data_IF_567159525262
#
_entry.id   IF_567159525262
#
_cell.length_a   1.000
_cell.length_b   1.000
_cell.length_c   1.000
_cell.angle_alpha   90.00
_cell.angle_beta   90.00
_cell.angle_gamma   90.00
#
_symmetry.space_group_name_H-M   'P 1'
#
loop_
_entity.id
_entity.type
_entity.pdbx_description
1 polymer ?
#
# COMPACT_ATOMS: atom_id res chain seq x y z
N UNK A 1 -22.38 25.43 -68.16
CA UNK A 1 -22.96 24.94 -66.78
C UNK A 1 -22.40 24.74 -65.75
N UNK A 2 -22.97 25.50 -64.62
CA UNK A 2 -22.00 26.05 -63.84
C UNK A 2 -21.08 25.35 -62.39
N UNK A 3 -20.13 25.27 -62.98
CA UNK A 3 -19.49 24.73 -61.93
C UNK A 3 -19.72 24.93 -60.41
N UNK A 4 -19.69 26.34 -60.18
CA UNK A 4 -19.56 26.50 -58.62
C UNK A 4 -20.28 26.38 -57.71
N UNK A 5 -21.32 25.20 -58.27
CA UNK A 5 -22.38 24.71 -57.08
C UNK A 5 -21.99 23.08 -56.36
N UNK A 6 -21.26 22.55 -56.88
CA UNK A 6 -20.47 21.36 -56.60
C UNK A 6 -18.83 21.90 -55.84
N UNK A 7 -18.56 22.50 -56.37
CA UNK A 7 -17.41 23.31 -55.67
C UNK A 7 -17.45 23.45 -53.22
N UNK A 8 -19.13 23.96 -53.13
CA UNK A 8 -18.97 24.09 -52.18
C UNK A 8 -19.11 23.25 -50.95
N UNK A 9 -19.74 21.42 -52.29
CA UNK A 9 -20.36 20.34 -51.43
C UNK A 9 -19.10 19.44 -50.76
N UNK A 10 -17.64 19.71 -51.49
CA UNK A 10 -16.53 19.18 -51.03
C UNK A 10 -15.59 19.47 -50.37
N UNK A 11 -16.06 21.48 -50.16
CA UNK A 11 -15.21 21.77 -48.99
C UNK A 11 -15.59 22.17 -48.13
N UNK A 12 -16.79 21.79 -47.66
CA UNK A 12 -17.69 22.31 -46.54
C UNK A 12 -18.20 23.73 -46.15
N UNK A 13 -19.21 23.66 -46.16
CA UNK A 13 -19.32 25.54 -45.61
C UNK A 13 -18.73 26.38 -44.60
N UNK A 14 -18.46 27.22 -45.03
CA UNK A 14 -17.56 28.38 -43.48
C UNK A 14 -18.10 28.12 -42.97
N UNK A 15 -19.40 27.92 -41.89
CA UNK A 15 -20.02 27.58 -41.03
C UNK A 15 -19.05 26.53 -40.15
N UNK A 16 -19.17 25.32 -41.24
CA UNK A 16 -18.59 23.61 -40.61
C UNK A 16 -17.18 23.91 -40.32
N UNK A 17 -16.45 24.71 -40.48
CA UNK A 17 -14.74 24.32 -40.18
C UNK A 17 -14.68 25.13 -38.84
N UNK A 18 -15.41 24.33 -37.79
CA UNK A 18 -15.56 24.16 -36.26
C UNK A 18 -14.24 24.22 -35.92
N UNK A 19 -13.11 23.31 -36.53
CA UNK A 19 -11.63 23.84 -35.59
C UNK A 19 -10.80 24.00 -37.60
N UNK A 20 -9.65 24.28 -37.64
CA UNK A 20 -8.79 24.04 -38.17
C UNK A 20 -8.38 22.58 -37.93
N UNK A 21 -7.48 21.79 -39.25
CA UNK A 21 -6.90 20.96 -39.33
C UNK A 21 -6.12 20.80 -38.22
N UNK A 22 -5.03 21.74 -37.79
CA UNK A 22 -3.74 22.07 -37.01
C UNK A 22 -3.97 22.20 -35.52
N UNK A 23 -5.31 23.23 -35.91
CA UNK A 23 -5.50 23.09 -34.11
C UNK A 23 -6.39 22.17 -33.71
N UNK A 24 -7.12 20.92 -34.46
CA UNK A 24 -7.46 20.23 -33.93
C UNK A 24 -6.79 19.49 -33.39
N UNK A 25 -5.92 19.08 -34.27
CA UNK A 25 -4.56 18.10 -33.18
C UNK A 25 -4.00 19.04 -32.30
N UNK A 26 -3.76 19.91 -32.17
CA UNK A 26 -3.31 21.04 -30.58
C UNK A 26 -3.83 20.84 -29.85
N UNK A 27 -5.57 21.16 -30.40
CA UNK A 27 -6.34 20.80 -28.87
C UNK A 27 -6.47 19.26 -28.89
N UNK A 28 -6.40 18.10 -29.43
CA UNK A 28 -6.45 16.72 -28.80
C UNK A 28 -5.32 15.99 -28.28
N UNK A 29 -4.47 16.41 -28.58
CA UNK A 29 -2.85 16.16 -27.71
C UNK A 29 -2.70 16.42 -27.25
N UNK A 30 -3.50 18.06 -26.68
CA UNK A 30 -3.33 18.47 -25.77
C UNK A 30 -3.84 18.35 -24.25
N UNK A 31 -5.43 17.82 -24.57
CA UNK A 31 -6.10 17.26 -23.61
C UNK A 31 -5.74 15.60 -22.98
N UNK A 32 -5.36 15.06 -23.52
CA UNK A 32 -4.87 13.78 -23.45
C UNK A 32 -3.59 13.66 -22.84
N UNK A 33 -3.05 14.72 -23.27
CA UNK A 33 -1.31 14.72 -22.14
C UNK A 33 -1.78 15.15 -20.99
N UNK A 34 -2.74 16.24 -20.23
CA UNK A 34 -3.02 17.10 -19.44
C UNK A 34 -3.72 15.06 -18.58
N UNK A 35 -4.80 14.73 -19.34
CA UNK A 35 -5.23 13.48 -18.76
C UNK A 35 -4.11 12.41 -18.35
N UNK A 36 -3.42 12.41 -18.94
CA UNK A 36 -2.56 11.24 -18.87
C UNK A 36 -1.37 11.84 -17.54
N UNK A 37 -1.15 13.27 -17.37
CA UNK A 37 -0.01 13.71 -16.40
C UNK A 37 -0.54 13.50 -15.00
N UNK A 38 -1.95 14.11 -15.03
CA UNK A 38 -2.87 14.45 -13.73
C UNK A 38 -3.27 12.65 -13.33
N UNK A 39 -3.53 11.59 -13.96
CA UNK A 39 -4.07 10.16 -13.77
C UNK A 39 -2.21 9.18 -13.63
N UNK A 40 -1.24 9.98 -14.11
CA UNK A 40 -0.10 8.96 -13.39
C UNK A 40 0.70 9.62 -12.06
N UNK A 41 -0.16 11.10 -11.62
CA UNK A 41 -0.03 11.80 -10.51
C UNK A 41 -0.60 10.68 -9.69
N UNK A 42 -2.09 10.94 -9.72
CA UNK A 42 -2.72 9.91 -8.93
C UNK A 42 -2.30 8.78 -8.68
N UNK A 43 -2.04 7.72 -9.69
CA UNK A 43 -1.65 6.54 -9.32
C UNK A 43 -0.33 6.13 -8.72
N UNK A 44 0.60 7.34 -8.66
CA UNK A 44 1.81 7.16 -7.92
C UNK A 44 1.73 7.68 -6.65
N UNK A 45 0.94 7.97 -6.53
CA UNK A 45 0.27 8.82 -4.87
C UNK A 45 0.12 7.83 -4.17
N UNK A 46 -0.86 6.87 -4.98
CA UNK A 46 -1.69 5.89 -4.21
C UNK A 46 -0.43 4.49 -3.90
N UNK A 47 0.43 4.48 -5.06
CA UNK A 47 1.24 3.70 -4.87
C UNK A 47 2.52 3.57 -4.06
N UNK A 48 2.76 5.01 -3.16
CA UNK A 48 3.41 4.69 -1.54
C UNK A 48 2.92 4.64 -1.00
N UNK A 49 1.51 4.36 -0.67
CA UNK A 49 0.92 4.16 0.85
C UNK A 49 0.72 2.32 0.94
N UNK A 50 1.46 1.77 -0.26
CA UNK A 50 1.46 0.20 0.26
C UNK A 50 2.61 0.08 1.08
N UNK A 51 2.38 0.13 2.61
CA UNK A 51 3.63 -0.10 3.85
C UNK A 51 3.68 -1.74 3.27
N UNK A 52 5.35 -2.15 3.70
CA UNK A 52 5.19 -3.23 3.44
C UNK A 52 4.88 -4.00 5.11
N UNK A 53 4.32 -5.17 4.82
CA UNK A 53 3.81 -6.11 6.04
C UNK A 53 4.99 -6.25 7.35
N UNK A 54 4.68 -5.72 8.50
CA UNK A 54 5.25 -6.07 9.38
C UNK A 54 6.32 -7.63 9.34
N UNK A 55 7.16 -8.13 9.70
CA UNK A 55 8.25 -9.43 9.32
C UNK A 55 9.03 -9.20 10.43
N UNK A 56 8.76 -10.09 11.31
CA UNK A 56 10.26 -10.73 12.40
C UNK A 56 10.21 -11.79 12.47
N UNK A 57 11.72 -12.41 12.69
CA UNK A 57 11.86 -13.98 13.08
C UNK A 57 11.50 -13.71 14.80
N UNK A 58 11.29 -14.93 15.21
CA UNK A 58 10.36 -15.17 16.45
C UNK A 58 11.48 -16.56 16.95
N UNK A 59 11.42 -16.21 18.02
CA UNK A 59 12.00 -18.00 18.74
C UNK A 59 10.92 -18.13 20.01
N UNK A 60 9.89 -19.47 20.21
CA UNK A 60 9.10 -19.28 20.73
C UNK A 60 9.56 -20.52 21.49
N UNK A 61 9.62 -20.30 23.28
CA UNK A 61 9.93 -21.46 23.86
C UNK A 61 8.55 -21.48 25.22
N UNK A 62 8.57 -22.74 24.81
CA UNK A 62 7.00 -23.17 26.13
C UNK A 62 7.64 -22.97 27.55
N UNK A 63 7.25 -21.78 28.36
CA UNK A 63 7.88 -21.73 29.78
C UNK A 63 6.74 -22.73 30.99
N UNK A 64 7.04 -23.80 30.54
CA UNK A 64 6.37 -25.02 31.40
C UNK A 64 6.77 -25.09 33.30
N UNK A 65 7.77 -23.78 33.20
CA UNK A 65 8.54 -23.57 34.76
C UNK A 65 7.96 -22.17 36.05
N UNK A 66 7.31 -21.69 35.54
CA UNK A 66 6.62 -20.27 35.65
C UNK A 66 5.28 -21.12 36.84
N UNK A 67 5.37 -21.25 37.69
CA UNK A 67 3.92 -21.45 38.68
C UNK A 67 3.17 -19.77 39.07
N UNK A 68 3.76 -18.88 38.22
CA UNK A 68 2.57 -17.67 38.64
C UNK A 68 1.63 -18.00 37.07
N UNK A 69 1.95 -18.33 36.58
CA UNK A 69 1.59 -17.98 35.10
C UNK A 69 1.49 -19.32 33.98
N UNK A 70 0.56 -20.43 34.33
CA UNK A 70 0.95 -21.74 34.17
C UNK A 70 0.10 -21.74 32.22
N UNK A 71 1.13 -21.76 31.41
CA UNK A 71 1.35 -21.69 30.48
C UNK A 71 1.47 -20.77 29.26
N UNK A 72 2.54 -19.78 30.04
CA UNK A 72 3.02 -18.47 28.91
C UNK A 72 4.05 -19.18 28.46
N UNK A 73 4.18 -18.45 26.97
CA UNK A 73 5.24 -18.71 25.94
C UNK A 73 6.12 -17.49 26.02
N UNK A 74 7.50 -17.96 26.15
CA UNK A 74 8.87 -16.77 26.28
C UNK A 74 8.86 -16.74 24.65
N UNK A 75 8.62 -15.73 24.17
CA UNK A 75 8.61 -15.03 22.70
C UNK A 75 9.91 -14.57 22.82
N UNK A 76 11.02 -14.39 21.66
CA UNK A 76 12.37 -13.62 21.88
C UNK A 76 12.46 -13.53 20.66
N UNK A 77 12.89 -12.14 19.88
CA UNK A 77 12.93 -11.39 18.74
C UNK A 77 14.12 -11.81 17.72
N UNK A 78 14.38 -12.75 17.08
CA UNK A 78 15.79 -13.35 16.74
C UNK A 78 16.33 -12.60 15.38
N UNK A 79 15.03 -11.67 14.50
CA UNK A 79 15.09 -10.70 13.65
C UNK A 79 14.35 -9.94 13.47
N UNK A 80 14.63 -8.68 13.24
CA UNK A 80 13.19 -7.62 12.52
C UNK A 80 13.82 -7.27 10.88
N UNK A 81 12.59 -7.42 10.35
CA UNK A 81 12.84 -6.96 8.86
C UNK A 81 12.55 -5.32 9.26
N UNK A 82 12.77 -5.01 8.00
CA UNK A 82 13.67 -3.28 7.67
C UNK A 82 11.98 -2.41 8.39
N UNK A 83 10.63 -2.76 8.16
CA UNK A 83 9.28 -2.05 8.05
C UNK A 83 9.03 -2.33 9.72
N UNK A 84 9.80 -3.07 10.59
CA UNK A 84 8.98 -3.66 11.94
C UNK A 84 9.88 -2.57 12.73
N UNK A 85 8.63 -2.00 13.48
CA UNK A 85 9.17 -1.04 14.33
C UNK A 85 9.20 -2.15 15.96
N UNK A 86 7.48 -2.63 15.79
CA UNK A 86 7.63 -3.63 17.14
C UNK A 86 7.20 -5.23 17.10
N UNK A 87 6.75 -6.06 17.95
CA UNK A 87 6.52 -6.90 17.99
C UNK A 87 5.93 -6.65 19.68
N UNK A 88 4.32 -7.08 19.20
CA UNK A 88 3.47 -7.58 20.65
C UNK A 88 2.53 -8.41 20.56
N UNK A 89 2.48 -9.10 22.19
CA UNK A 89 0.86 -9.92 22.16
C UNK A 89 -0.46 -9.42 22.15
N UNK A 90 -1.30 -10.52 21.53
CA UNK A 90 -2.47 -10.20 21.42
C UNK A 90 -3.37 -10.52 22.91
N UNK A 91 -2.65 -10.28 23.49
CA UNK A 91 -2.69 -10.49 25.01
C UNK A 91 -3.63 -9.14 26.25
N UNK A 92 -4.31 -9.70 26.94
CA UNK A 92 -4.76 -8.62 27.99
C UNK A 92 -3.68 -7.73 28.56
N UNK A 93 -2.93 -8.55 28.74
CA UNK A 93 -1.12 -7.44 29.56
C UNK A 93 -0.09 -7.04 28.84
N UNK A 94 -0.37 -6.86 27.16
CA UNK A 94 0.42 -5.82 26.03
C UNK A 94 1.59 -6.07 26.00
N UNK A 95 2.31 -6.95 26.23
CA UNK A 95 3.82 -6.94 26.42
C UNK A 95 4.14 -6.84 24.76
N UNK A 96 5.23 -5.91 25.13
CA UNK A 96 6.16 -6.00 23.30
C UNK A 96 7.55 -5.75 23.63
N UNK A 97 8.03 -5.54 22.69
CA UNK A 97 9.56 -5.77 22.42
C UNK A 97 9.84 -4.97 21.15
N UNK A 98 10.93 -4.17 21.22
CA UNK A 98 11.01 -3.21 19.93
C UNK A 98 12.56 -3.68 19.36
N UNK A 99 13.16 -4.58 19.85
CA UNK A 99 14.47 -4.71 19.53
C UNK A 99 15.30 -6.24 19.74
N UNK A 100 15.78 -6.63 18.39
CA UNK A 100 16.12 -8.26 18.46
C UNK A 100 17.42 -8.49 19.97
N UNK A 101 16.73 -9.75 20.23
CA UNK A 101 17.13 -9.95 21.14
C UNK A 101 16.52 -9.94 22.65
N UNK A 102 15.19 -9.41 22.47
CA UNK A 102 14.91 -9.11 23.68
C UNK A 102 13.68 -9.83 23.90
N UNK A 103 13.36 -10.41 24.63
CA UNK A 103 11.95 -11.24 25.11
C UNK A 103 11.06 -10.98 25.50
N UNK A 104 9.61 -11.41 26.02
CA UNK A 104 8.68 -11.04 26.22
C UNK A 104 7.92 -12.25 25.99
N UNK A 105 6.88 -12.02 27.36
CA UNK A 105 5.94 -13.44 27.28
C UNK A 105 4.50 -12.98 27.14
N UNK A 106 3.99 -14.18 26.72
CA UNK A 106 2.66 -14.10 25.58
C UNK A 106 1.63 -15.13 26.01
N UNK A 107 1.00 -15.29 26.34
CA UNK A 107 -0.19 -16.46 26.77
C UNK A 107 -0.79 -16.93 26.15
N UNK A 108 -0.83 -18.04 26.16
CA UNK A 108 -1.15 -19.42 25.62
C UNK A 108 -2.54 -19.24 24.58
N UNK A 109 -2.62 -19.22 23.25
CA UNK A 109 -3.78 -18.99 22.39
C UNK A 109 -3.44 -17.30 21.95
N UNK A 110 -2.89 -16.32 22.66
CA UNK A 110 -2.39 -14.89 21.96
C UNK A 110 -1.99 -15.43 20.27
N UNK A 111 -2.13 -14.27 19.99
CA UNK A 111 -1.67 -14.07 18.76
C UNK A 111 -0.34 -13.32 18.33
N UNK A 112 0.75 -13.54 17.81
CA UNK A 112 2.10 -12.34 17.78
C UNK A 112 2.03 -11.20 16.63
N UNK A 113 1.91 -10.19 17.10
CA UNK A 113 1.60 -9.27 16.02
C UNK A 113 2.75 -8.23 15.91
N UNK A 114 3.58 -8.33 14.49
CA UNK A 114 4.59 -7.13 14.36
C UNK A 114 3.69 -5.74 13.92
N UNK A 115 4.43 -4.97 14.61
CA UNK A 115 3.78 -3.28 14.04
C UNK A 115 4.49 -2.38 13.07
N UNK A 116 4.21 -2.39 12.22
CA UNK A 116 4.91 -1.39 10.93
C UNK A 116 5.44 0.37 11.45
N UNK A 117 6.29 0.99 10.89
CA UNK A 117 6.56 2.36 11.43
C UNK A 117 5.00 3.19 10.50
N UNK A 118 4.62 2.76 10.16
CA UNK A 118 2.88 3.52 9.55
C UNK A 118 2.11 2.89 10.64
N UNK A 119 2.54 2.33 11.70
CA UNK A 119 1.12 1.89 12.70
C UNK A 119 0.44 0.40 12.25
N UNK A 120 0.83 -0.18 10.94
CA UNK A 120 0.10 -1.11 10.64
C UNK A 120 0.36 -2.40 11.25
N UNK A 121 -0.81 -3.06 11.48
CA UNK A 121 -0.48 -4.40 12.28
C UNK A 121 -0.96 -5.44 11.17
N UNK A 122 0.85 -6.60 11.97
CA UNK A 122 0.92 -7.68 10.73
C UNK A 122 0.61 -8.82 11.68
N UNK A 123 -0.28 -10.36 11.46
CA UNK A 123 0.06 -11.08 13.02
C UNK A 123 0.70 -11.64 11.74
N UNK A 124 1.77 -12.04 13.01
CA UNK A 124 2.95 -12.94 12.81
C UNK A 124 3.44 -14.15 12.95
N UNK A 125 2.61 -14.61 14.13
CA UNK A 125 2.46 -15.92 14.66
C UNK A 125 0.82 -16.04 15.15
N UNK A 126 0.04 -17.17 14.91
CA UNK A 126 -1.46 -16.87 15.67
C UNK A 126 -1.40 -18.58 16.79
N UNK A 127 -2.11 -18.56 17.34
CA UNK A 127 -2.57 -19.76 18.20
C UNK A 127 -1.72 -20.37 19.12
N UNK A 128 -0.17 -19.60 19.52
CA UNK A 128 0.37 -20.17 20.75
C UNK A 128 0.33 -20.87 21.43
#
# INVERSE_FOLDING_TARGET
MDLKQYRSKLVGDNEERAVSPVIGVILMVAITVILAAVIAAFVLDMGSNQSSPAQAGLDLSNNTSDTSSPGSYNVTITSMGDNTETVKCSDPEGQSADSVGNGFYCNKGANIIGVNDDGEENVLQTDI
#
